data_IF_403017731220
#
_entry.id   IF_403017731220
#
_cell.length_a   1.000
_cell.length_b   1.000
_cell.length_c   1.000
_cell.angle_alpha   90.00
_cell.angle_beta   90.00
_cell.angle_gamma   90.00
#
_symmetry.space_group_name_H-M   'P 1'
#
loop_
_entity.id
_entity.type
_entity.pdbx_description
1 polymer ?
#
# COMPACT_ATOMS: atom_id res chain seq x y z
N UNK A 1 1.72 -38.82 -23.08
CA UNK A 1 2.73 -38.92 -21.81
C UNK A 1 1.66 -37.50 -21.36
N UNK A 2 0.69 -37.26 -20.33
CA UNK A 2 0.32 -36.18 -19.60
C UNK A 2 1.60 -35.78 -18.84
N UNK A 3 1.87 -33.99 -19.55
CA UNK A 3 2.84 -33.21 -19.26
C UNK A 3 2.65 -32.69 -18.07
N UNK A 4 1.32 -32.75 -17.07
CA UNK A 4 0.81 -32.06 -15.81
C UNK A 4 1.70 -32.82 -14.42
N UNK A 5 2.61 -32.12 -14.37
CA UNK A 5 3.04 -32.36 -13.05
C UNK A 5 2.66 -31.77 -11.11
N UNK A 6 1.30 -30.84 -11.61
CA UNK A 6 0.61 -30.42 -10.44
C UNK A 6 -1.34 -30.98 -10.21
N UNK A 7 -1.39 -30.62 -9.33
CA UNK A 7 -2.50 -30.80 -8.83
C UNK A 7 -3.08 -30.18 -7.61
N UNK A 8 -4.46 -29.89 -7.93
CA UNK A 8 -5.04 -28.71 -6.71
C UNK A 8 -5.91 -30.45 -5.48
N UNK A 9 -6.09 -31.50 -6.35
CA UNK A 9 -7.18 -32.66 -5.99
C UNK A 9 -6.74 -32.80 -4.54
N UNK A 10 -7.62 -33.39 -3.33
CA UNK A 10 -7.61 -33.82 -2.39
C UNK A 10 -6.59 -35.40 -2.34
N UNK A 11 -6.09 -35.90 -1.06
CA UNK A 11 -5.56 -36.95 -0.84
C UNK A 11 -6.53 -37.80 -1.90
N UNK A 12 -8.00 -37.72 -1.25
CA UNK A 12 -9.01 -39.06 -1.73
C UNK A 12 -8.94 -38.86 -2.82
N UNK A 13 -9.28 -37.59 -3.50
CA UNK A 13 -9.39 -37.46 -5.30
C UNK A 13 -7.99 -38.18 -5.64
N UNK A 14 -6.81 -37.57 -5.54
CA UNK A 14 -5.98 -38.58 -6.27
C UNK A 14 -6.10 -39.79 -5.85
N UNK A 15 -6.39 -40.36 -4.91
CA UNK A 15 -6.17 -41.84 -4.64
C UNK A 15 -7.67 -42.26 -5.47
N UNK A 16 -8.89 -41.99 -5.67
CA UNK A 16 -9.49 -42.16 -6.23
C UNK A 16 -9.22 -42.28 -8.08
N UNK A 17 -8.50 -41.47 -8.68
CA UNK A 17 -7.63 -41.02 -9.98
C UNK A 17 -6.94 -42.53 -10.04
N UNK A 18 -6.00 -42.85 -9.17
CA UNK A 18 -4.63 -43.43 -9.42
C UNK A 18 -5.29 -44.86 -9.35
N UNK A 19 -6.48 -45.16 -8.03
CA UNK A 19 -6.73 -46.77 -7.93
C UNK A 19 -6.37 -46.94 -7.21
N UNK A 20 -5.88 -46.51 -5.84
CA UNK A 20 -5.17 -46.74 -4.87
C UNK A 20 -5.59 -46.19 -3.17
N UNK A 21 -5.42 -46.97 -2.53
CA UNK A 21 -5.59 -46.23 -0.94
C UNK A 21 -5.12 -45.12 -0.64
N UNK A 22 -5.87 -44.15 0.23
CA UNK A 22 -6.04 -42.69 0.40
C UNK A 22 -4.47 -42.76 1.31
N UNK A 23 -4.33 -43.79 1.51
CA UNK A 23 -2.66 -43.92 2.35
C UNK A 23 -1.65 -43.63 1.86
N UNK A 24 -1.39 -44.72 0.82
CA UNK A 24 -0.93 -45.29 -0.08
C UNK A 24 -1.03 -44.03 -1.16
N UNK A 25 -1.80 -43.16 -2.05
CA UNK A 25 -1.72 -42.44 -2.66
C UNK A 25 -0.61 -40.77 -1.69
N UNK A 26 -1.03 -40.95 -0.59
CA UNK A 26 0.21 -40.30 0.47
C UNK A 26 1.48 -40.06 0.64
N UNK A 27 1.78 -41.61 0.77
CA UNK A 27 2.83 -42.01 0.71
C UNK A 27 3.63 -41.65 -0.95
N UNK A 28 3.08 -42.46 -1.97
CA UNK A 28 3.57 -41.88 -2.91
C UNK A 28 3.83 -40.31 -3.49
N UNK A 29 2.49 -39.69 -2.87
CA UNK A 29 3.27 -38.18 -3.02
C UNK A 29 4.20 -37.92 -1.99
N UNK A 30 4.20 -38.18 -0.91
CA UNK A 30 5.77 -37.89 0.05
C UNK A 30 7.07 -38.69 -0.92
N UNK A 31 7.22 -39.66 -1.50
CA UNK A 31 7.94 -40.40 -1.87
C UNK A 31 8.69 -39.75 -3.22
N UNK A 32 7.62 -39.20 -4.13
CA UNK A 32 8.13 -37.90 -5.05
C UNK A 32 8.13 -36.86 -4.69
N UNK A 33 8.19 -36.32 -3.74
CA UNK A 33 8.63 -34.78 -3.10
C UNK A 33 7.50 -33.72 -3.22
N UNK A 34 6.56 -34.15 -3.69
CA UNK A 34 4.86 -33.60 -3.89
C UNK A 34 4.95 -33.16 -2.63
N UNK A 35 4.53 -31.70 -2.61
CA UNK A 35 4.25 -30.99 -1.75
C UNK A 35 2.60 -30.09 -1.82
N UNK A 36 1.94 -29.46 -1.09
CA UNK A 36 1.23 -28.26 -1.23
C UNK A 36 1.86 -26.99 -1.11
N UNK A 37 2.06 -26.33 -2.19
CA UNK A 37 2.77 -25.42 -2.66
C UNK A 37 1.82 -24.04 -3.04
N UNK A 38 2.59 -23.28 -2.52
CA UNK A 38 1.83 -21.57 -3.09
C UNK A 38 2.68 -21.32 -3.71
N UNK A 39 2.09 -20.32 -4.66
CA UNK A 39 3.13 -19.42 -5.67
C UNK A 39 4.15 -18.55 -5.08
N UNK A 40 5.22 -18.74 -4.88
CA UNK A 40 6.44 -17.87 -4.21
C UNK A 40 6.57 -16.76 -5.41
N UNK A 41 5.85 -15.54 -5.43
CA UNK A 41 6.23 -14.02 -6.36
C UNK A 41 7.99 -13.81 -6.04
N UNK A 42 8.97 -14.49 -6.68
CA UNK A 42 10.42 -14.28 -6.98
C UNK A 42 10.67 -13.79 -7.71
N UNK A 43 10.05 -14.07 -8.95
CA UNK A 43 10.40 -13.41 -10.46
C UNK A 43 10.25 -12.07 -10.60
N UNK A 44 11.13 -11.45 -10.74
CA UNK A 44 10.93 -10.00 -11.64
C UNK A 44 11.67 -10.16 -12.63
N UNK A 45 10.67 -9.46 -13.64
CA UNK A 45 11.67 -9.16 -15.33
C UNK A 45 12.65 -8.66 -15.67
N UNK A 46 12.58 -7.59 -14.64
CA UNK A 46 14.19 -6.49 -14.63
C UNK A 46 14.62 -6.70 -12.92
N UNK A 47 16.00 -6.78 -12.69
CA UNK A 47 16.31 -6.68 -11.70
C UNK A 47 17.15 -5.20 -11.83
N UNK A 48 17.12 -4.13 -10.84
CA UNK A 48 17.55 -3.26 -11.28
C UNK A 48 19.01 -2.83 -10.52
N UNK A 49 20.01 -2.24 -11.58
CA UNK A 49 21.49 -2.77 -11.04
C UNK A 49 21.38 -1.70 -9.80
N UNK A 50 21.25 -0.93 -9.42
CA UNK A 50 21.50 -0.24 -8.60
C UNK A 50 20.51 -0.38 -7.50
N UNK A 51 19.97 -1.73 -6.77
CA UNK A 51 18.58 -2.01 -5.95
C UNK A 51 19.71 -1.92 -4.69
N UNK A 52 20.80 -2.66 -4.44
CA UNK A 52 21.82 -2.87 -3.50
C UNK A 52 21.93 -1.61 -2.98
N UNK A 53 22.30 -0.29 -3.58
CA UNK A 53 22.92 0.60 -3.53
C UNK A 53 21.62 1.68 -2.66
N UNK A 54 20.38 1.49 -3.68
CA UNK A 54 19.38 1.99 -3.01
C UNK A 54 19.08 1.77 -1.76
N UNK A 55 18.86 0.14 -1.50
CA UNK A 55 18.96 -0.49 0.08
C UNK A 55 19.61 0.20 0.84
N UNK A 56 21.17 0.43 0.61
CA UNK A 56 22.08 1.10 1.29
C UNK A 56 21.63 2.63 2.05
N UNK A 57 20.87 2.99 0.86
CA UNK A 57 20.56 4.69 0.97
C UNK A 57 19.55 4.68 1.96
N UNK A 58 18.46 3.59 1.28
CA UNK A 58 17.18 4.05 2.57
C UNK A 58 17.60 3.73 3.95
N UNK A 59 18.39 2.69 4.20
CA UNK A 59 18.47 2.54 5.54
C UNK A 59 19.81 3.69 6.00
N UNK A 60 20.31 4.00 5.22
CA UNK A 60 21.30 5.35 5.74
C UNK A 60 20.43 6.87 6.21
N UNK A 61 19.26 6.86 5.31
CA UNK A 61 18.70 8.09 5.85
C UNK A 61 17.87 7.62 6.85
N UNK A 62 17.21 6.37 6.69
CA UNK A 62 16.13 5.58 8.00
C UNK A 62 17.32 6.13 8.83
N UNK A 63 18.60 5.45 9.01
CA UNK A 63 19.45 5.77 10.21
C UNK A 63 19.58 7.24 10.99
N UNK A 64 19.55 8.09 9.48
CA UNK A 64 20.05 9.47 9.99
C UNK A 64 18.54 9.86 10.40
N UNK A 65 17.47 9.80 10.35
CA UNK A 65 16.12 10.48 10.45
C UNK A 65 16.19 10.26 11.72
N UNK A 66 15.91 8.66 12.39
CA UNK A 66 15.86 7.69 13.59
C UNK A 66 16.61 9.07 14.84
N UNK A 67 17.83 9.11 14.22
CA UNK A 67 18.99 9.13 15.18
C UNK A 67 18.59 11.26 15.54
N UNK A 68 18.11 11.80 14.64
CA UNK A 68 17.60 12.87 14.85
C UNK A 68 16.24 13.56 15.36
N UNK A 69 15.53 12.08 15.67
CA UNK A 69 14.19 12.19 16.27
C UNK A 69 13.12 12.89 15.43
N UNK A 70 13.60 12.98 13.86
CA UNK A 70 12.53 13.02 13.15
C UNK A 70 11.55 11.73 12.23
N UNK A 71 10.66 12.33 11.65
CA UNK A 71 9.73 11.20 11.26
C UNK A 71 10.01 10.57 10.21
N UNK A 72 9.72 9.06 10.18
CA UNK A 72 9.78 8.25 9.20
C UNK A 72 8.49 7.38 8.86
N UNK A 73 7.83 7.88 7.90
CA UNK A 73 7.00 7.05 6.94
C UNK A 73 6.94 6.16 6.02
N UNK A 74 6.05 4.94 5.91
CA UNK A 74 5.81 3.78 4.73
C UNK A 74 4.61 4.30 4.26
N UNK A 75 4.74 4.54 2.83
CA UNK A 75 3.22 4.64 2.53
C UNK A 75 3.19 3.84 0.97
N UNK A 76 2.20 3.53 1.06
CA UNK A 76 1.50 2.63 -0.18
C UNK A 76 0.12 2.61 -0.41
N UNK A 77 -0.35 2.52 -1.17
CA UNK A 77 -1.87 2.56 -1.98
C UNK A 77 -2.20 0.58 -2.22
N UNK A 78 -3.37 0.07 -1.15
CA UNK A 78 -3.55 -1.19 -1.26
C UNK A 78 -4.33 -1.09 -2.39
N UNK A 79 -4.60 -2.28 -3.47
CA UNK A 79 -5.87 -3.07 -3.92
C UNK A 79 -7.36 -2.14 -3.84
N UNK A 80 -7.45 -1.37 -5.04
CA UNK A 80 -9.17 -1.10 -5.03
C UNK A 80 -9.88 -1.97 -4.85
N UNK A 81 -10.77 -2.35 -3.70
CA UNK A 81 -11.57 -3.20 -3.66
C UNK A 81 -12.81 -2.91 -3.48
N UNK A 82 -14.21 -3.51 -3.97
CA UNK A 82 -15.70 -3.22 -4.21
C UNK A 82 -15.84 -3.25 -2.71
N UNK A 83 -16.83 -2.64 -2.64
CA UNK A 83 -17.83 -2.19 -1.78
C UNK A 83 -19.28 -3.01 -1.89
N UNK A 84 -19.45 -3.32 -1.51
CA UNK A 84 -21.16 -4.91 -1.23
C UNK A 84 -20.40 -5.92 -1.09
N UNK A 85 -21.64 -7.13 -0.99
CA UNK A 85 -21.26 -8.17 -1.16
C UNK A 85 -20.79 -9.19 -1.96
N UNK A 86 -19.54 -9.02 -1.68
CA UNK A 86 -18.11 -9.56 -2.95
C UNK A 86 -17.89 -11.06 -1.98
N UNK A 87 -17.38 -12.12 -2.60
CA UNK A 87 -16.34 -12.67 -2.37
C UNK A 87 -15.18 -11.95 -1.60
N UNK A 88 -14.75 -12.59 -0.17
CA UNK A 88 -13.70 -12.32 0.26
C UNK A 88 -12.94 -13.60 0.64
N UNK A 89 -11.72 -13.89 0.32
CA UNK A 89 -11.46 -15.06 0.16
C UNK A 89 -10.90 -15.03 2.05
N UNK A 90 -10.84 -15.95 2.50
CA UNK A 90 -10.66 -16.29 4.09
C UNK A 90 -11.79 -17.00 4.38
N UNK A 91 -12.10 -17.64 5.96
CA UNK A 91 -13.16 -18.02 6.94
C UNK A 91 -12.99 -17.27 8.06
N UNK A 92 -14.12 -16.94 8.28
CA UNK A 92 -14.38 -16.11 9.68
C UNK A 92 -15.71 -17.04 10.67
N UNK A 93 -15.01 -16.67 12.43
CA UNK A 93 -16.52 -17.23 12.88
C UNK A 93 -17.97 -16.66 12.87
N UNK A 94 -18.76 -17.08 12.48
CA UNK A 94 -20.15 -16.79 12.59
C UNK A 94 -21.19 -17.54 13.00
N UNK A 95 -22.54 -17.05 13.74
CA UNK A 95 -23.62 -17.67 13.93
C UNK A 95 -24.25 -18.50 12.67
N UNK A 96 -23.99 -17.37 11.19
CA UNK A 96 -24.83 -17.67 10.30
C UNK A 96 -23.57 -17.61 9.11
N UNK A 97 -23.94 -17.99 8.07
CA UNK A 97 -23.20 -17.64 6.92
C UNK A 97 -23.81 -16.65 6.18
N UNK A 98 -22.90 -15.55 5.42
CA UNK A 98 -23.21 -14.94 5.14
C UNK A 98 -23.49 -14.83 3.35
N UNK A 99 -24.29 -14.77 3.07
CA UNK A 99 -24.55 -14.81 1.83
C UNK A 99 -23.89 -13.79 0.88
N UNK A 100 -23.29 -14.07 -0.20
CA UNK A 100 -22.31 -13.56 -1.12
C UNK A 100 -23.09 -13.28 -2.51
N UNK A 101 -22.73 -12.11 -3.41
CA UNK A 101 -23.29 -12.64 -5.22
C UNK A 101 -21.88 -13.64 -5.47
N UNK A 102 -22.19 -14.13 -6.45
CA UNK A 102 -22.46 -15.42 -7.22
C UNK A 102 -21.51 -14.87 -8.08
N UNK A 103 -21.19 -13.57 -8.42
CA UNK A 103 -20.35 -12.85 -9.69
C UNK A 103 -19.70 -11.74 -8.67
N UNK A 104 -18.47 -11.10 -8.93
CA UNK A 104 -17.68 -10.03 -8.02
C UNK A 104 -18.07 -9.14 -9.56
N UNK A 105 -19.21 -8.70 -10.14
CA UNK A 105 -19.40 -7.43 -11.47
C UNK A 105 -19.14 -6.35 -10.33
N UNK A 106 -17.88 -4.94 -11.33
CA UNK A 106 -17.56 -3.99 -10.84
C UNK A 106 -19.57 -3.08 -10.59
N UNK A 107 -20.66 -3.64 -11.49
CA UNK A 107 -21.52 -2.62 -11.90
C UNK A 107 -22.37 -2.98 -10.87
N UNK A 108 -22.13 -4.20 -9.85
CA UNK A 108 -23.15 -4.88 -8.78
C UNK A 108 -22.64 -4.37 -7.71
N UNK A 109 -21.19 -3.30 -7.44
CA UNK A 109 -20.81 -2.52 -6.38
C UNK A 109 -21.37 -0.93 -6.60
N UNK A 110 -21.94 -0.97 -4.57
CA UNK A 110 -22.17 0.31 -3.46
C UNK A 110 -20.98 1.12 -3.92
N UNK A 111 -19.85 1.11 -4.61
CA UNK A 111 -18.55 1.40 -4.78
C UNK A 111 -17.64 1.00 -4.54
N UNK A 112 -16.33 2.00 -4.38
CA UNK A 112 -15.32 1.41 -4.58
C UNK A 112 -14.35 1.54 -3.16
N UNK A 113 -13.94 1.29 -2.38
CA UNK A 113 -12.61 1.05 -1.48
C UNK A 113 -11.45 1.39 -1.93
N UNK A 114 -10.33 2.56 -1.90
CA UNK A 114 -9.13 2.47 -2.19
C UNK A 114 -8.56 2.87 -0.90
N UNK A 115 -7.64 1.98 -0.05
CA UNK A 115 -6.98 2.00 1.32
C UNK A 115 -5.59 2.19 0.88
N UNK A 116 -5.51 3.66 1.36
CA UNK A 116 -4.09 4.88 1.09
C UNK A 116 -3.53 3.93 2.79
N UNK A 117 -2.60 3.34 2.72
CA UNK A 117 -2.09 3.36 3.90
C UNK A 117 -0.65 4.28 4.31
N UNK A 118 -0.52 4.76 5.86
CA UNK A 118 0.81 5.52 5.89
C UNK A 118 1.02 5.07 7.43
N UNK A 119 1.92 3.76 7.13
CA UNK A 119 2.75 3.10 8.71
C UNK A 119 4.23 4.28 9.39
N UNK A 120 3.60 4.70 10.46
CA UNK A 120 5.21 5.28 10.90
C UNK A 120 5.97 4.16 11.38
N UNK A 121 6.98 4.47 10.81
CA UNK A 121 7.99 3.64 11.29
C UNK A 121 8.93 4.17 12.63
N UNK A 122 8.82 4.99 12.76
CA UNK A 122 9.55 5.37 14.09
C UNK A 122 8.38 4.55 15.21
N UNK A 123 7.10 4.59 15.22
CA UNK A 123 6.14 4.04 16.21
C UNK A 123 5.80 2.63 16.23
N UNK A 124 5.24 2.58 14.89
CA UNK A 124 4.74 1.72 14.49
C UNK A 124 3.49 1.51 14.24
N UNK A 125 2.87 2.91 14.53
CA UNK A 125 1.38 3.07 14.35
C UNK A 125 1.02 3.13 12.72
N UNK A 126 0.08 2.00 12.75
CA UNK A 126 -0.70 2.61 11.52
C UNK A 126 -2.28 3.55 10.80
N UNK A 127 -2.09 4.24 9.72
CA UNK A 127 -3.20 5.03 9.40
C UNK A 127 -3.43 5.05 8.15
N UNK A 128 -4.61 5.04 7.97
CA UNK A 128 -5.55 4.89 6.42
C UNK A 128 -6.26 5.62 6.29
N UNK A 129 -6.39 6.20 5.27
CA UNK A 129 -6.94 6.89 4.32
C UNK A 129 -8.20 6.03 3.29
N UNK A 130 -9.26 6.02 3.25
CA UNK A 130 -9.98 5.04 2.45
C UNK A 130 -10.86 5.97 1.54
N UNK A 131 -10.01 6.06 0.33
CA UNK A 131 -10.60 6.77 -0.29
C UNK A 131 -11.76 6.19 -1.42
N UNK A 132 -12.53 6.92 -2.00
CA UNK A 132 -13.97 6.38 -2.48
C UNK A 132 -14.02 7.01 -4.07
N UNK A 133 -13.04 7.06 -4.53
CA UNK A 133 -12.68 7.64 -6.26
C UNK A 133 -11.55 6.93 -6.63
N UNK A 134 -10.66 7.56 -6.89
CA UNK A 134 -9.43 7.20 -7.90
C UNK A 134 -7.91 7.24 -7.05
N UNK A 135 -7.24 6.15 -6.91
CA UNK A 135 -5.65 6.59 -6.72
C UNK A 135 -5.00 7.65 -7.54
N UNK A 136 -4.86 8.75 -6.88
CA UNK A 136 -4.05 9.51 -7.80
C UNK A 136 -2.98 10.02 -6.77
N UNK A 137 -2.13 10.89 -7.42
CA UNK A 137 -1.22 11.60 -6.47
C UNK A 137 -2.00 12.54 -5.59
N UNK A 138 -2.38 13.43 -6.03
CA UNK A 138 -3.71 14.35 -5.45
C UNK A 138 -3.84 13.95 -4.23
N UNK A 139 -5.19 12.48 -4.61
CA UNK A 139 -5.71 11.84 -2.96
C UNK A 139 -4.20 10.99 -2.31
N UNK A 140 -3.36 10.56 -2.70
CA UNK A 140 -2.07 10.08 -2.19
C UNK A 140 -1.39 11.12 -1.24
N UNK A 141 -1.18 12.64 -1.77
CA UNK A 141 -0.53 13.64 -0.97
C UNK A 141 -1.61 14.15 0.37
N UNK A 142 -2.63 14.33 -0.35
CA UNK A 142 -4.15 14.77 0.79
C UNK A 142 -3.99 13.51 1.77
N UNK A 143 -3.86 12.25 1.37
CA UNK A 143 -3.78 11.40 2.76
C UNK A 143 -2.32 11.35 3.95
N UNK A 144 -1.29 11.67 3.07
CA UNK A 144 -0.27 12.19 4.28
C UNK A 144 -0.45 13.12 4.66
N UNK A 145 -1.28 14.57 4.40
CA UNK A 145 -1.37 15.79 4.98
C UNK A 145 -2.39 15.30 5.97
N UNK A 146 -3.62 14.44 5.78
CA UNK A 146 -4.59 14.16 6.21
C UNK A 146 -4.06 13.74 7.71
N UNK A 147 -3.52 12.47 7.68
CA UNK A 147 -2.56 11.72 8.79
C UNK A 147 -1.53 12.51 9.74
N UNK A 148 -0.88 13.73 9.11
CA UNK A 148 0.28 14.86 9.39
C UNK A 148 -1.09 15.37 10.53
N UNK A 149 -2.04 16.00 10.45
CA UNK A 149 -2.98 17.16 10.75
C UNK A 149 -3.62 15.91 12.10
N UNK A 150 -4.17 14.79 11.99
CA UNK A 150 -4.82 13.82 12.52
C UNK A 150 -3.98 12.64 13.37
N UNK A 151 -2.95 12.73 13.10
CA UNK A 151 -1.49 11.76 13.88
C UNK A 151 -0.41 12.17 14.24
N UNK A 152 0.27 13.10 13.32
CA UNK A 152 1.80 12.86 12.91
C UNK A 152 1.84 13.98 14.09
N UNK A 153 1.01 15.24 13.69
CA UNK A 153 1.83 16.58 14.54
C UNK A 153 1.77 16.73 15.96
N UNK A 154 0.98 16.12 16.83
CA UNK A 154 0.98 15.49 17.96
C UNK A 154 1.95 14.71 18.70
N UNK A 155 2.23 13.89 17.82
CA UNK A 155 3.31 13.25 18.37
C UNK A 155 4.50 13.37 17.96
N UNK A 156 5.11 14.33 16.55
CA UNK A 156 6.01 14.70 16.26
C UNK A 156 6.38 16.30 16.18
N UNK A 157 5.91 16.65 17.42
CA UNK A 157 5.62 18.18 18.01
C UNK A 157 6.49 18.84 17.26
N UNK A 158 7.96 18.82 17.22
CA UNK A 158 9.54 19.04 17.10
C UNK A 158 9.55 18.85 15.39
N UNK A 159 9.31 17.98 14.91
CA UNK A 159 9.49 17.56 13.67
C UNK A 159 10.18 19.10 12.53
N UNK A 160 10.69 18.72 12.47
CA UNK A 160 11.36 19.85 10.98
C UNK A 160 11.86 19.49 9.95
N UNK A 161 11.74 18.32 9.67
CA UNK A 161 11.74 17.22 8.35
C UNK A 161 10.94 15.57 8.74
N UNK A 162 10.74 15.14 7.57
CA UNK A 162 10.29 13.61 6.95
C UNK A 162 10.76 13.56 6.25
N UNK A 163 10.88 11.77 6.56
CA UNK A 163 11.31 10.92 5.16
C UNK A 163 9.92 10.27 5.39
N UNK A 164 9.49 9.90 3.64
CA UNK A 164 9.09 9.01 2.86
C UNK A 164 9.74 8.29 2.57
N UNK A 165 9.24 6.82 2.90
CA UNK A 165 9.07 5.56 1.58
C UNK A 165 8.20 5.37 1.00
N UNK A 166 8.29 5.09 -0.14
CA UNK A 166 7.21 5.29 -1.29
C UNK A 166 8.26 3.73 -2.00
N UNK A 167 6.92 3.42 -2.72
CA UNK A 167 7.22 2.27 -3.69
C UNK A 167 7.06 2.82 -5.08
N UNK A 168 7.17 3.83 -5.34
CA UNK A 168 7.11 4.65 -6.51
C UNK A 168 5.94 3.83 -7.69
N UNK A 169 4.71 3.18 -7.22
CA UNK A 169 3.60 3.19 -7.84
C UNK A 169 2.74 4.36 -8.73
N UNK A 170 1.13 3.78 -9.25
CA UNK A 170 0.90 5.09 -9.89
C UNK A 170 0.56 6.50 -9.08
N UNK A 171 0.22 6.30 -8.12
CA UNK A 171 -0.27 7.74 -7.27
C UNK A 171 1.10 8.26 -6.80
N UNK A 172 2.30 7.86 -6.43
CA UNK A 172 3.42 8.19 -5.62
C UNK A 172 4.44 8.29 -6.58
N UNK A 173 4.48 8.07 -7.83
CA UNK A 173 5.80 8.35 -8.80
C UNK A 173 6.80 8.75 -8.80
N UNK A 174 8.17 8.64 -8.59
CA UNK A 174 9.41 9.25 -8.22
C UNK A 174 9.03 10.54 -9.85
N UNK A 175 8.55 10.45 -11.04
CA UNK A 175 8.67 11.18 -11.87
C UNK A 175 6.97 11.60 -12.06
N UNK A 176 6.43 11.73 -10.94
CA UNK A 176 5.19 12.13 -11.37
C UNK A 176 5.37 13.61 -10.76
N UNK A 177 4.87 14.85 -11.81
CA UNK A 177 5.06 15.81 -10.80
C UNK A 177 3.71 16.19 -9.95
N UNK A 178 2.69 15.82 -10.38
CA UNK A 178 2.08 16.01 -9.81
C UNK A 178 1.81 15.63 -7.89
N UNK A 179 2.24 14.44 -7.96
CA UNK A 179 2.97 14.18 -6.68
C UNK A 179 3.86 14.89 -5.92
N UNK A 180 4.78 15.33 -6.18
CA UNK A 180 5.93 16.33 -5.93
C UNK A 180 5.38 17.59 -5.68
N UNK A 181 4.58 17.98 -6.12
CA UNK A 181 3.74 19.10 -6.19
C UNK A 181 2.97 19.19 -5.20
N UNK A 182 2.05 17.80 -4.66
CA UNK A 182 1.14 17.93 -3.61
C UNK A 182 2.04 18.06 -2.63
N UNK A 183 3.22 17.01 -2.68
CA UNK A 183 4.41 17.02 -1.45
C UNK A 183 4.74 18.57 -1.02
N UNK A 184 4.94 19.44 -1.98
CA UNK A 184 5.66 20.87 -1.78
C UNK A 184 4.03 21.71 -1.23
N UNK A 185 2.76 21.15 -1.81
CA UNK A 185 1.92 21.93 -0.75
C UNK A 185 1.48 21.61 0.66
N UNK A 186 2.32 20.13 1.12
CA UNK A 186 2.78 20.02 2.55
C UNK A 186 3.45 20.76 2.78
N UNK A 187 4.64 20.87 2.31
CA UNK A 187 5.72 21.51 3.15
C UNK A 187 5.37 23.03 3.09
N UNK A 188 4.87 23.90 2.39
CA UNK A 188 4.68 24.88 2.86
C UNK A 188 3.42 24.92 3.78
N UNK A 189 2.84 24.31 3.88
CA UNK A 189 1.60 24.66 5.02
C UNK A 189 2.25 24.18 6.26
N UNK A 190 2.98 23.10 6.43
CA UNK A 190 3.51 22.37 7.67
C UNK A 190 4.72 23.00 8.56
N UNK A 191 5.61 23.54 7.10
CA UNK A 191 7.35 24.15 7.06
C UNK A 191 8.47 22.60 7.37
N UNK A 192 7.87 21.73 7.20
CA UNK A 192 8.35 20.61 7.01
C UNK A 192 9.11 20.47 5.39
N UNK A 193 10.54 19.94 5.54
CA UNK A 193 11.09 19.46 4.65
C UNK A 193 10.64 18.23 4.74
N UNK A 194 10.72 17.89 2.95
CA UNK A 194 10.36 16.40 2.72
C UNK A 194 11.32 15.18 1.73
N UNK A 195 12.01 14.58 2.72
CA UNK A 195 12.80 13.47 1.71
C UNK A 195 11.97 12.26 1.62
N UNK A 196 11.87 12.12 0.08
CA UNK A 196 11.28 11.03 -0.26
C UNK A 196 12.55 10.19 -1.20
N UNK A 197 12.63 8.84 -0.42
CA UNK A 197 13.15 8.11 -0.74
C UNK A 197 12.47 6.59 -1.62
N UNK A 198 12.28 6.42 -2.69
CA UNK A 198 11.54 5.09 -3.42
C UNK A 198 12.10 3.84 -3.50
N UNK A 199 11.54 2.75 -3.22
CA UNK A 199 12.22 1.35 -3.06
C UNK A 199 12.32 1.09 -5.12
N UNK A 200 13.76 0.41 -5.39
CA UNK A 200 13.45 0.22 -6.88
C UNK A 200 12.62 -0.76 -7.68
N UNK A 201 12.30 -0.69 -8.81
CA UNK A 201 10.86 -1.17 -9.37
C UNK A 201 11.33 -2.91 -8.78
N UNK A 202 10.00 -3.38 -8.53
CA UNK A 202 9.91 -5.37 -8.02
C UNK A 202 10.53 -5.22 -6.89
N UNK A 203 10.75 -3.85 -5.77
CA UNK A 203 10.87 -4.04 -4.69
C UNK A 203 10.18 -3.55 -3.39
N UNK A 204 8.81 -3.43 -3.84
CA UNK A 204 7.56 -2.89 -3.32
C UNK A 204 7.26 -3.61 -1.91
N UNK A 205 7.91 -5.00 -1.90
CA UNK A 205 7.55 -5.57 -0.86
C UNK A 205 8.65 -5.39 0.25
N UNK A 206 9.73 -4.90 0.21
CA UNK A 206 10.63 -4.24 1.28
C UNK A 206 10.04 -2.96 1.73
N UNK A 207 8.82 -2.68 1.26
CA UNK A 207 8.12 -1.36 1.74
C UNK A 207 7.68 -1.54 3.11
N UNK A 208 7.90 -1.05 4.69
CA UNK A 208 7.20 -1.38 5.38
C UNK A 208 5.92 -1.36 5.78
N UNK A 209 4.73 -0.61 5.13
CA UNK A 209 3.84 -0.44 5.11
C UNK A 209 2.99 -1.66 4.52
N UNK A 210 4.06 -2.57 3.05
CA UNK A 210 2.92 -3.60 2.60
C UNK A 210 3.24 -4.95 4.09
N UNK A 211 3.81 -5.21 4.48
CA UNK A 211 3.80 -6.25 5.25
C UNK A 211 3.64 -5.57 6.90
N UNK A 212 3.62 -4.04 7.38
CA UNK A 212 3.54 -3.70 8.72
C UNK A 212 2.17 -3.45 8.95
N UNK A 213 1.52 -3.27 7.59
CA UNK A 213 0.00 -2.30 8.06
C UNK A 213 -0.84 -3.20 6.93
N UNK A 214 -0.65 -3.38 6.05
CA UNK A 214 -1.54 -4.01 5.17
C UNK A 214 -1.37 -5.45 5.04
N UNK A 215 -0.49 -5.84 5.34
CA UNK A 215 -0.70 -8.01 5.72
C UNK A 215 -1.46 -8.14 7.04
N UNK A 216 -1.20 -7.51 8.08
CA UNK A 216 -2.18 -7.46 9.53
C UNK A 216 -3.56 -7.20 8.81
N UNK A 217 -4.13 -5.95 8.18
CA UNK A 217 -4.97 -5.56 7.38
C UNK A 217 -5.85 -6.90 6.57
N UNK A 218 -5.45 -7.08 5.77
CA UNK A 218 -5.48 -8.53 4.57
C UNK A 218 -5.57 -9.57 5.44
N UNK A 219 -5.24 -9.56 6.76
CA UNK A 219 -5.22 -10.90 7.61
C UNK A 219 -6.82 -10.88 8.79
N UNK A 220 -6.73 -9.31 8.70
CA UNK A 220 -8.07 -9.12 9.35
C UNK A 220 -9.71 -9.27 8.55
N UNK A 221 -9.15 -8.80 7.46
CA UNK A 221 -10.07 -8.99 6.58
C UNK A 221 -10.84 -10.12 6.05
N UNK A 222 -9.67 -11.08 6.58
CA UNK A 222 -10.40 -12.35 5.52
C UNK A 222 -11.34 -13.68 5.75
N UNK A 223 -12.28 -14.07 4.91
CA UNK A 223 -13.38 -14.28 5.03
C UNK A 223 -14.87 -13.10 5.38
N UNK A 224 -14.54 -12.20 5.43
CA UNK A 224 -15.77 -10.77 6.10
C UNK A 224 -15.62 -9.87 4.25
N UNK A 225 -17.28 -9.81 4.12
CA UNK A 225 -17.36 -9.43 2.87
C UNK A 225 -17.60 -7.66 3.74
N UNK A 226 -16.45 -6.99 2.67
CA UNK A 226 -16.72 -5.73 2.46
C UNK A 226 -17.85 -4.92 2.49
N UNK A 227 -19.00 -5.70 3.03
CA UNK A 227 -20.18 -4.83 2.74
C UNK A 227 -20.89 -3.30 2.43
N UNK A 228 -20.13 -2.61 3.51
CA UNK A 228 -19.98 -0.88 3.30
C UNK A 228 -19.16 -0.70 3.90
N UNK A 229 -18.76 0.97 4.08
CA UNK A 229 -17.94 1.78 4.48
C UNK A 229 -17.01 1.68 5.85
N UNK A 230 -19.09 1.34 6.40
CA UNK A 230 -18.38 1.00 7.96
C UNK A 230 -17.44 -0.29 8.36
N UNK A 231 -18.05 -1.48 7.36
CA UNK A 231 -17.27 -2.70 7.84
C UNK A 231 -15.95 -2.81 7.56
N UNK A 232 -15.54 -1.83 6.36
CA UNK A 232 -14.55 -1.27 6.09
C UNK A 232 -13.66 -1.15 7.24
N UNK A 233 -14.23 0.19 7.74
CA UNK A 233 -13.63 1.18 8.75
C UNK A 233 -13.56 0.42 10.13
N UNK A 234 -14.33 -0.19 10.72
CA UNK A 234 -14.41 -1.07 11.69
C UNK A 234 -13.14 -2.17 11.88
N UNK A 235 -12.87 -3.24 10.59
CA UNK A 235 -12.15 -4.27 10.01
C UNK A 235 -10.64 -3.23 10.54
N UNK A 236 -10.46 -2.10 9.58
CA UNK A 236 -8.96 -1.49 9.72
C UNK A 236 -9.07 -1.04 11.07
N UNK A 237 -9.55 -0.43 12.12
CA UNK A 237 -9.65 -0.08 13.03
C UNK A 237 -9.15 -1.09 14.46
N UNK A 238 -9.66 -2.42 14.31
CA UNK A 238 -9.86 -3.47 14.70
C UNK A 238 -8.40 -4.24 14.09
N UNK A 239 -7.83 -3.67 13.30
CA UNK A 239 -6.21 -4.59 13.25
C UNK A 239 -5.26 -3.56 13.92
N UNK A 240 -4.47 -4.80 14.19
CA UNK A 240 -2.99 -4.20 14.68
C UNK A 240 -2.27 -4.26 13.82
N UNK A 241 -1.36 -3.48 14.00
CA UNK A 241 -0.09 -3.70 13.15
C UNK A 241 0.86 -4.49 13.82
N UNK A 242 2.13 -5.11 13.16
CA UNK A 242 3.23 -5.84 13.43
C UNK A 242 3.15 -5.49 14.97
N UNK A 243 3.54 -4.22 14.98
CA UNK A 243 3.77 -3.45 16.70
C UNK A 243 3.31 -3.57 17.19
N UNK A 244 1.69 -4.18 17.20
CA UNK A 244 0.94 -4.00 17.83
C UNK A 244 0.41 -2.83 18.07
N UNK A 245 0.55 -1.95 17.61
CA UNK A 245 -0.54 -0.29 17.73
C UNK A 245 -1.63 -0.68 16.85
N UNK A 246 -2.68 -0.46 17.46
CA UNK A 246 -4.06 0.16 16.78
C UNK A 246 -3.80 1.15 15.06
N UNK A 247 -4.81 0.47 14.19
CA UNK A 247 -4.94 1.20 13.10
C UNK A 247 -5.74 2.82 13.14
N UNK A 248 -5.36 3.65 13.22
CA UNK A 248 -6.35 4.90 12.57
C UNK A 248 -7.00 4.87 11.28
N UNK A 249 -8.13 5.03 11.26
CA UNK A 249 -8.94 4.98 9.87
C UNK A 249 -9.83 6.42 9.52
N UNK A 250 -9.47 6.67 8.55
CA UNK A 250 -10.17 8.29 7.97
C UNK A 250 -11.13 7.58 6.67
N UNK A 251 -12.50 7.97 6.50
CA UNK A 251 -13.10 7.98 5.24
C UNK A 251 -13.07 8.97 4.37
N UNK A 252 -12.41 9.27 3.20
CA UNK A 252 -12.25 10.38 2.29
C UNK A 252 -13.50 10.56 1.19
N UNK A 253 -14.58 11.14 0.94
CA UNK A 253 -15.48 10.85 0.42
C UNK A 253 -15.22 11.60 -0.69
N UNK A 254 -13.97 12.33 -0.91
CA UNK A 254 -13.63 13.54 -1.85
C UNK A 254 -13.24 12.93 -3.18
N UNK A 255 -14.23 13.42 -4.44
CA UNK A 255 -13.83 12.58 -5.76
C UNK A 255 -12.02 13.39 -6.28
N UNK A 256 -11.33 12.38 -6.36
CA UNK A 256 -10.08 12.55 -6.63
C UNK A 256 -9.68 12.71 -8.55
N UNK A 257 -10.25 13.14 -9.75
CA UNK A 257 -10.23 13.01 -10.71
C UNK A 257 -8.91 12.85 -10.99
N UNK A 258 -8.94 11.74 -12.67
CA UNK A 258 -7.64 11.24 -12.89
C UNK A 258 -7.46 12.54 -13.98
N UNK A 259 -6.15 12.42 -14.40
CA UNK A 259 -5.48 13.03 -15.25
C UNK A 259 -6.48 13.07 -16.87
N UNK A 260 -6.66 11.41 -16.87
CA UNK A 260 -7.97 11.59 -18.08
C UNK A 260 -9.14 12.31 -18.20
N UNK A 261 -10.14 12.00 -16.97
CA UNK A 261 -10.60 12.90 -16.43
C UNK A 261 -10.96 14.43 -16.59
N UNK A 262 -9.92 14.91 -16.02
CA UNK A 262 -9.60 16.29 -15.93
C UNK A 262 -9.37 16.58 -17.72
N UNK A 263 -8.81 16.20 -18.53
CA UNK A 263 -8.32 16.54 -19.89
C UNK A 263 -9.89 16.34 -20.16
N UNK A 264 -11.00 15.18 -20.26
CA UNK A 264 -11.86 15.19 -21.06
C UNK A 264 -13.19 16.44 -20.17
N UNK A 265 -12.77 16.90 -19.04
CA UNK A 265 -13.90 17.91 -18.58
C UNK A 265 -13.30 19.28 -19.17
N UNK A 266 -12.01 19.32 -19.49
CA UNK A 266 -11.59 20.72 -20.04
C UNK A 266 -11.11 21.13 -19.03
N UNK A 267 -10.49 20.58 -17.99
CA UNK A 267 -9.83 21.13 -16.53
C UNK A 267 -8.53 21.03 -16.52
N UNK A 268 -7.98 22.34 -16.00
CA UNK A 268 -6.14 21.99 -16.33
C UNK A 268 -5.93 21.25 -15.20
N UNK A 269 -5.01 20.35 -15.68
CA UNK A 269 -4.60 19.31 -14.32
C UNK A 269 -3.59 19.97 -13.75
N UNK A 270 -3.86 20.15 -12.40
CA UNK A 270 -3.23 20.72 -11.09
C UNK A 270 -1.64 20.84 -11.59
N UNK A 271 -1.40 22.09 -11.88
CA UNK A 271 -0.20 22.69 -11.56
C UNK A 271 1.35 22.21 -13.11
N UNK A 272 0.77 21.64 -13.56
CA UNK A 272 2.21 21.06 -14.32
C UNK A 272 3.32 21.85 -14.65
N UNK A 273 3.12 23.24 -14.25
CA UNK A 273 4.30 24.06 -14.22
C UNK A 273 4.84 24.71 -12.97
N UNK A 274 4.02 24.47 -11.90
CA UNK A 274 4.47 25.32 -10.72
C UNK A 274 5.52 24.79 -10.14
N UNK A 275 6.42 26.04 -9.80
CA UNK A 275 7.71 25.24 -9.48
C UNK A 275 7.85 24.75 -7.99
N UNK A 276 8.80 23.36 -7.99
CA UNK A 276 8.76 22.84 -6.73
C UNK A 276 10.16 22.79 -6.42
N UNK A 277 10.37 23.75 -4.93
CA UNK A 277 11.65 23.57 -4.15
C UNK A 277 12.28 22.22 -3.62
N UNK A 278 12.66 21.70 -5.32
CA UNK A 278 13.34 19.94 -5.04
C UNK A 278 14.49 20.31 -5.12
N UNK A 279 15.60 19.37 -4.63
CA UNK A 279 16.93 19.35 -4.19
C UNK A 279 16.78 17.70 -4.76
N UNK A 280 17.77 17.11 -5.65
CA UNK A 280 18.08 15.66 -5.74
C UNK A 280 19.19 15.54 -5.16
N UNK A 281 19.14 14.05 -4.56
CA UNK A 281 20.12 13.77 -3.82
C UNK A 281 21.31 13.20 -4.54
N UNK A 282 23.01 13.28 -4.19
CA UNK A 282 23.85 12.69 -5.03
C UNK A 282 23.96 11.40 -5.49
N UNK A 283 23.26 10.53 -4.19
CA UNK A 283 22.92 8.97 -4.63
C UNK A 283 21.61 8.96 -5.16
N UNK A 284 21.95 8.08 -6.46
CA UNK A 284 20.37 8.03 -7.49
C UNK A 284 19.12 9.02 -6.87
N UNK A 285 19.50 10.18 -7.96
CA UNK A 285 18.82 11.77 -7.60
C UNK A 285 17.99 11.27 -8.30
N UNK A 286 17.13 10.39 -9.04
CA UNK A 286 15.46 9.41 -10.03
C UNK A 286 14.86 9.15 -8.42
N UNK A 287 15.01 8.40 -7.55
CA UNK A 287 14.83 7.71 -6.87
C UNK A 287 14.74 8.58 -5.25
N UNK A 288 15.92 9.72 -4.96
CA UNK A 288 15.66 10.63 -3.40
C UNK A 288 15.74 11.86 -3.74
N UNK A 289 15.21 12.41 -3.49
CA UNK A 289 14.90 13.75 -3.33
C UNK A 289 14.25 14.32 -2.00
N UNK A 290 14.41 15.47 -1.65
CA UNK A 290 13.61 16.47 -0.78
C UNK A 290 13.37 17.86 -1.30
N UNK A 291 11.96 18.17 -0.82
CA UNK A 291 11.27 18.87 -0.85
C UNK A 291 11.16 20.09 -0.01
N UNK A 292 11.44 21.18 -0.11
CA UNK A 292 11.78 22.51 1.36
C UNK A 292 10.87 23.12 0.90
N UNK A 293 9.99 23.91 2.22
CA UNK A 293 9.29 24.82 1.53
C UNK A 293 9.80 26.10 0.95
N UNK A 294 8.79 26.29 -0.22
CA UNK A 294 8.81 27.41 -0.82
C UNK A 294 9.43 28.66 0.41
N UNK A 295 10.24 29.81 0.06
CA UNK A 295 10.27 31.03 0.37
C UNK A 295 8.93 31.82 0.02
N UNK A 296 8.31 31.92 1.10
CA UNK A 296 7.18 32.60 1.60
C UNK A 296 8.17 34.44 0.74
N UNK A 297 7.75 34.78 -0.39
CA UNK A 297 7.97 36.12 -0.71
C UNK A 297 6.71 36.74 -0.33
N UNK A 298 7.46 37.09 0.79
CA UNK A 298 7.01 38.30 1.78
C UNK A 298 7.06 39.68 0.87
N UNK A 299 5.79 39.66 0.39
CA UNK A 299 5.30 41.16 -0.29
C UNK A 299 5.03 42.05 0.46
#
# INVERSE_FOLDING_TARGET
MSSVKWTRKSIRAVSRAIRVSHTKAWKMLRAGKYRLRFNRKRLTRKSSPDRNRQFSEINRLKNSFARRGQPIISVDAKKRELVGLFKNQGRAWSKTPIDVGIYDFPSDADGVAIPYGIYDVTRGDGFVVVGTSHNTPAFATNAIHKWWRAAGRSVHADARELLILADSGSSNSAKAHAWKHGLQQIANRTGLRITVAHYPPGASKWNPVEHRLFGPISTNWAGQPLADYNTIRQLIRHTRTTSGARCKVFLDHRNWPTQKELATAGIAAPAAHSPIAISHARALPNLNYTIAPAATRVN
#
